data_IF_436368988152
#
_entry.id   IF_436368988152
#
_cell.length_a   1.000
_cell.length_b   1.000
_cell.length_c   1.000
_cell.angle_alpha   90.00
_cell.angle_beta   90.00
_cell.angle_gamma   90.00
#
_symmetry.space_group_name_H-M   'P 1'
#
loop_
_entity.id
_entity.type
_entity.pdbx_description
1 polymer ?
#
# COMPACT_ATOMS: atom_id res chain seq x y z
N UNK A 1 -0.23 -35.17 32.54
CA UNK A 1 0.39 -35.01 30.99
C UNK A 1 -0.56 -34.64 30.19
N UNK A 2 -0.11 -33.31 29.47
CA UNK A 2 -0.87 -32.67 28.33
C UNK A 2 0.03 -32.36 27.74
N UNK A 3 -0.19 -32.75 26.46
CA UNK A 3 0.44 -32.74 25.00
C UNK A 3 0.11 -31.13 24.69
N UNK A 4 1.26 -30.26 24.69
CA UNK A 4 0.62 -28.99 23.96
C UNK A 4 1.40 -28.74 22.76
N UNK A 5 0.57 -28.30 21.50
CA UNK A 5 1.32 -28.40 20.20
C UNK A 5 1.30 -26.57 19.45
N UNK A 6 2.66 -26.36 19.04
CA UNK A 6 2.83 -24.75 18.67
C UNK A 6 3.42 -24.68 17.53
N UNK A 7 2.73 -24.37 16.66
CA UNK A 7 3.38 -24.61 14.97
C UNK A 7 3.67 -26.01 15.20
N UNK A 8 5.20 -26.40 14.82
CA UNK A 8 5.24 -27.61 13.96
C UNK A 8 5.80 -28.61 15.26
N UNK A 9 6.08 -27.75 16.21
CA UNK A 9 6.55 -28.74 17.16
C UNK A 9 5.82 -29.48 18.29
N UNK A 10 5.82 -30.17 19.36
CA UNK A 10 4.73 -31.33 20.11
C UNK A 10 5.89 -31.07 21.16
N UNK A 11 5.44 -30.58 22.53
CA UNK A 11 6.32 -30.42 23.96
C UNK A 11 4.67 -31.16 25.02
N UNK A 12 5.45 -32.08 25.39
CA UNK A 12 5.08 -32.88 26.42
C UNK A 12 4.87 -32.05 27.61
N UNK A 13 3.89 -32.11 28.32
CA UNK A 13 4.10 -31.56 30.04
C UNK A 13 3.67 -32.70 30.93
N UNK A 14 4.58 -32.98 31.83
CA UNK A 14 4.13 -33.88 33.11
C UNK A 14 4.15 -33.16 34.19
N UNK A 15 4.68 -32.31 34.45
CA UNK A 15 4.81 -31.83 35.85
C UNK A 15 4.30 -29.99 35.85
N UNK A 16 4.79 -29.57 36.98
CA UNK A 16 4.85 -28.33 37.32
C UNK A 16 5.83 -27.65 36.65
N UNK A 17 7.23 -27.78 36.94
CA UNK A 17 8.40 -27.34 36.11
C UNK A 17 8.64 -27.62 34.77
N UNK A 18 7.99 -28.79 34.03
CA UNK A 18 8.03 -28.52 32.73
C UNK A 18 7.21 -27.62 32.13
N UNK A 19 5.85 -26.90 32.90
CA UNK A 19 5.04 -26.20 32.45
C UNK A 19 5.47 -25.24 32.54
N UNK A 20 6.52 -24.57 33.66
CA UNK A 20 7.15 -23.05 34.10
C UNK A 20 8.58 -23.23 32.82
N UNK A 21 8.99 -23.94 32.18
CA UNK A 21 10.21 -24.23 31.65
C UNK A 21 9.23 -23.85 29.79
N UNK A 22 8.17 -24.54 29.96
CA UNK A 22 7.72 -24.60 28.09
C UNK A 22 6.96 -23.01 28.13
N UNK A 23 6.41 -22.39 29.49
CA UNK A 23 5.94 -20.97 29.41
C UNK A 23 7.32 -20.33 29.40
N UNK A 24 8.32 -20.31 30.26
CA UNK A 24 9.41 -19.46 29.83
C UNK A 24 10.23 -19.67 28.60
N UNK A 25 10.41 -20.53 27.68
CA UNK A 25 10.78 -20.77 26.27
C UNK A 25 9.72 -20.14 25.51
N UNK A 26 8.73 -20.28 25.43
CA UNK A 26 7.37 -19.80 24.65
C UNK A 26 7.79 -18.31 24.62
N UNK A 27 7.83 -17.35 26.07
CA UNK A 27 8.15 -16.29 26.28
C UNK A 27 9.63 -15.88 25.70
N UNK A 28 11.00 -16.34 25.55
CA UNK A 28 12.01 -16.39 25.30
C UNK A 28 11.67 -15.99 23.60
N UNK A 29 11.24 -16.96 23.51
CA UNK A 29 10.54 -16.64 21.67
C UNK A 29 9.23 -16.22 21.31
N UNK A 30 9.18 -15.01 22.08
CA UNK A 30 7.94 -13.53 22.17
C UNK A 30 8.86 -13.17 22.10
N UNK A 31 9.66 -12.71 22.67
CA UNK A 31 10.95 -11.84 23.40
C UNK A 31 12.24 -11.62 21.74
N UNK A 32 11.94 -13.00 21.49
CA UNK A 32 13.05 -13.01 19.75
C UNK A 32 12.56 -12.37 18.79
N UNK A 33 11.27 -12.07 18.62
CA UNK A 33 10.87 -11.25 17.92
C UNK A 33 10.73 -9.62 18.02
N UNK A 34 11.53 -9.13 16.95
CA UNK A 34 11.75 -7.48 16.91
C UNK A 34 10.42 -6.69 17.63
N UNK A 35 9.39 -7.31 17.84
CA UNK A 35 7.71 -6.87 17.71
C UNK A 35 7.47 -6.34 19.39
N UNK A 36 6.95 -5.57 19.11
CA UNK A 36 6.29 -4.92 20.43
C UNK A 36 4.90 -5.11 21.27
N UNK A 37 4.04 -5.63 19.94
CA UNK A 37 2.42 -5.98 20.13
C UNK A 37 2.16 -7.07 19.09
N UNK A 38 1.80 -8.46 20.18
CA UNK A 38 1.46 -9.70 19.84
C UNK A 38 0.19 -10.10 19.83
N UNK A 39 -0.80 -9.10 20.15
CA UNK A 39 -2.27 -8.84 19.76
C UNK A 39 -2.94 -8.40 18.85
N UNK A 40 -3.77 -9.22 18.36
CA UNK A 40 -5.22 -8.71 17.26
C UNK A 40 -6.15 -8.61 18.00
N UNK A 41 -6.96 -7.35 17.56
CA UNK A 41 -8.20 -6.52 18.17
C UNK A 41 -8.53 -5.70 17.38
N UNK A 42 -8.81 -6.07 15.92
CA UNK A 42 -9.16 -4.87 15.09
C UNK A 42 -10.83 -4.59 14.93
N UNK A 43 -11.56 -3.91 15.61
CA UNK A 43 -12.83 -4.27 15.64
C UNK A 43 -13.39 -3.16 15.63
N UNK A 44 -13.28 -1.42 15.24
CA UNK A 44 -13.31 -0.25 14.79
C UNK A 44 -13.52 -0.17 13.57
N UNK A 45 -14.01 0.12 12.20
CA UNK A 45 -13.75 0.90 11.17
C UNK A 45 -13.40 2.01 11.05
N UNK A 46 -11.75 2.02 10.78
CA UNK A 46 -10.86 2.95 9.77
C UNK A 46 -11.37 4.10 10.21
N UNK A 47 -12.65 4.46 9.56
CA UNK A 47 -13.21 5.72 9.23
C UNK A 47 -13.36 6.15 10.82
N UNK A 48 -13.92 5.75 12.22
CA UNK A 48 -14.14 6.08 12.95
C UNK A 48 -13.09 5.59 13.73
N UNK A 49 -12.06 5.27 13.50
CA UNK A 49 -10.96 5.20 14.39
C UNK A 49 -10.02 6.67 14.27
N UNK A 50 -9.92 6.44 12.47
CA UNK A 50 -9.46 8.43 12.69
C UNK A 50 -10.28 9.39 12.80
N UNK A 51 -11.43 9.41 12.72
CA UNK A 51 -12.18 10.40 13.38
C UNK A 51 -12.07 10.73 14.77
N UNK A 52 -11.80 9.81 15.69
CA UNK A 52 -11.69 9.42 17.10
C UNK A 52 -10.37 10.13 17.41
N UNK A 53 -9.03 9.41 16.47
CA UNK A 53 -7.51 10.15 16.64
C UNK A 53 -7.41 11.66 16.47
N UNK A 54 -8.28 12.21 15.73
CA UNK A 54 -8.49 13.36 15.43
C UNK A 54 -9.22 14.48 16.66
N UNK A 55 -10.11 13.42 17.44
CA UNK A 55 -10.51 14.01 18.44
C UNK A 55 -9.60 14.60 19.64
N UNK A 56 -8.98 13.08 19.38
CA UNK A 56 -8.10 12.78 20.81
C UNK A 56 -6.88 13.48 20.85
N UNK A 57 -6.11 14.07 19.17
CA UNK A 57 -5.14 15.27 18.87
C UNK A 57 -5.83 16.86 19.61
N UNK A 58 -7.33 16.86 19.25
CA UNK A 58 -8.18 18.35 19.49
C UNK A 58 -8.25 18.28 21.12
N UNK A 59 -8.80 17.39 21.41
CA UNK A 59 -9.02 17.18 23.20
C UNK A 59 -7.46 17.43 23.67
N UNK A 60 -6.33 16.64 23.71
CA UNK A 60 -4.93 16.66 23.83
C UNK A 60 -4.60 18.08 24.18
N UNK A 61 -4.70 19.01 22.91
CA UNK A 61 -4.87 20.53 22.97
C UNK A 61 -5.27 21.08 23.71
N UNK A 62 -6.71 21.00 24.28
CA UNK A 62 -7.49 21.32 25.47
C UNK A 62 -6.63 21.06 26.82
N UNK A 63 -5.96 20.23 26.69
CA UNK A 63 -5.44 19.37 28.15
C UNK A 63 -6.25 18.13 28.72
N UNK A 64 -7.06 17.75 28.03
CA UNK A 64 -7.51 16.81 28.21
C UNK A 64 -6.65 15.08 28.19
N UNK A 65 -5.88 14.46 28.78
CA UNK A 65 -5.41 13.05 28.90
C UNK A 65 -5.95 11.94 28.68
N UNK A 66 -7.46 12.09 29.21
CA UNK A 66 -7.56 10.65 29.48
C UNK A 66 -8.11 10.03 28.63
N UNK A 67 -8.14 9.52 28.30
CA UNK A 67 -8.58 8.28 26.75
C UNK A 67 -10.41 8.16 27.09
N UNK A 68 -10.94 7.87 27.92
CA UNK A 68 -12.29 7.31 28.44
C UNK A 68 -13.05 8.70 28.09
N UNK A 69 -12.83 9.59 28.95
CA UNK A 69 -13.63 10.87 28.32
C UNK A 69 -13.54 10.95 27.15
N UNK A 70 -12.66 11.58 26.39
CA UNK A 70 -12.49 11.65 24.58
C UNK A 70 -13.29 10.62 24.23
N UNK A 71 -13.18 9.48 24.46
CA UNK A 71 -14.21 8.45 23.87
C UNK A 71 -15.51 8.20 24.20
N UNK A 72 -15.91 8.53 25.21
CA UNK A 72 -17.21 8.65 25.97
C UNK A 72 -17.93 9.91 25.21
N UNK A 73 -17.26 11.17 25.16
CA UNK A 73 -17.69 12.28 23.93
C UNK A 73 -17.73 11.91 22.73
N UNK A 74 -16.75 11.51 22.02
CA UNK A 74 -16.35 10.51 20.91
C UNK A 74 -18.02 10.34 20.44
N UNK A 75 -18.15 9.00 21.52
CA UNK A 75 -19.59 8.61 21.06
C UNK A 75 -20.88 8.55 21.23
N UNK A 76 -20.96 9.71 22.34
CA UNK A 76 -22.31 11.00 22.59
C UNK A 76 -22.29 11.59 21.25
N UNK A 77 -21.41 12.49 20.51
CA UNK A 77 -21.36 13.46 19.10
C UNK A 77 -21.52 12.37 18.84
N UNK A 78 -21.12 11.60 18.25
CA UNK A 78 -21.71 10.73 16.89
C UNK A 78 -22.63 9.74 16.91
N UNK A 79 -23.65 9.46 18.05
CA UNK A 79 -25.24 9.26 18.80
C UNK A 79 -24.68 7.79 18.56
N UNK A 80 -23.79 7.36 19.10
CA UNK A 80 -22.95 5.82 19.24
C UNK A 80 -23.58 5.34 20.43
N UNK A 81 -23.61 3.89 20.70
CA UNK A 81 -24.17 3.42 22.12
C UNK A 81 -22.66 3.34 22.80
N UNK A 82 -22.42 3.90 23.88
CA UNK A 82 -21.63 4.09 24.94
C UNK A 82 -20.94 2.29 25.06
N UNK A 83 -21.69 1.76 24.68
CA UNK A 83 -21.26 0.11 25.13
C UNK A 83 -20.18 -0.06 23.79
N UNK A 84 -19.80 0.29 22.44
CA UNK A 84 -18.97 0.50 21.99
C UNK A 84 -17.30 0.13 22.59
N UNK A 85 -17.70 1.36 23.64
CA UNK A 85 -16.14 1.63 24.62
C UNK A 85 -15.73 0.18 24.60
N UNK A 86 -15.99 -0.55 25.00
CA UNK A 86 -15.45 -1.98 25.09
C UNK A 86 -15.10 -2.46 23.71
N UNK A 87 -15.39 -2.37 22.74
CA UNK A 87 -14.80 -2.51 21.46
C UNK A 87 -13.53 -1.70 21.01
N UNK A 88 -13.56 -0.41 21.23
CA UNK A 88 -13.01 0.96 20.90
C UNK A 88 -11.49 0.63 21.85
N UNK A 89 -11.44 0.74 23.29
CA UNK A 89 -10.76 0.69 24.54
C UNK A 89 -9.84 -0.79 23.82
N UNK A 90 -10.06 -1.88 23.48
CA UNK A 90 -8.52 -2.79 23.20
C UNK A 90 -8.69 -2.91 21.94
N UNK A 91 -8.87 -2.13 20.65
CA UNK A 91 -8.73 -1.77 19.31
C UNK A 91 -7.44 -0.90 19.54
N UNK A 92 -7.66 0.12 20.28
CA UNK A 92 -6.56 1.09 20.55
C UNK A 92 -5.43 0.80 21.10
N UNK A 93 -5.88 -0.58 22.18
CA UNK A 93 -4.39 -1.08 22.98
C UNK A 93 -3.70 -2.03 22.05
N UNK A 94 -4.17 -2.78 21.32
CA UNK A 94 -3.84 -3.71 20.09
C UNK A 94 -3.28 -2.76 19.58
N UNK A 95 -3.13 -2.11 18.69
CA UNK A 95 -2.64 -1.30 18.04
C UNK A 95 -1.25 -0.15 18.85
N UNK A 96 -1.35 -0.37 19.77
CA UNK A 96 -0.56 0.49 20.77
C UNK A 96 -0.65 1.78 20.55
N UNK A 97 -1.70 2.31 20.44
CA UNK A 97 -2.23 3.67 20.23
C UNK A 97 -3.13 4.02 21.74
N UNK A 98 -3.07 3.59 22.81
CA UNK A 98 -3.10 4.03 24.40
C UNK A 98 -2.38 2.78 25.09
N UNK A 99 -2.02 3.58 25.87
CA UNK A 99 -1.39 2.68 27.58
C UNK A 99 -1.74 3.19 28.82
N UNK A 100 -2.01 2.82 29.33
CA UNK A 100 -2.20 2.76 30.77
C UNK A 100 -3.55 4.16 30.88
N UNK A 101 -4.66 3.46 30.31
CA UNK A 101 -5.95 4.91 29.86
C UNK A 101 -5.14 5.73 29.23
N UNK A 102 -4.67 6.07 28.91
CA UNK A 102 -3.69 7.62 27.91
C UNK A 102 -3.82 7.15 26.74
N UNK A 103 -4.08 8.28 25.26
CA UNK A 103 -3.37 8.06 24.18
C UNK A 103 -1.87 8.44 24.36
N UNK A 104 -0.96 7.57 23.91
CA UNK A 104 0.59 7.71 22.99
C UNK A 104 0.71 8.73 22.43
N UNK A 105 1.44 9.46 22.71
CA UNK A 105 2.18 10.23 21.67
C UNK A 105 2.35 10.05 20.46
N UNK A 106 2.39 8.84 19.79
CA UNK A 106 2.10 8.39 18.52
C UNK A 106 0.72 8.00 17.63
N UNK A 107 -0.78 8.43 18.87
CA UNK A 107 -2.02 8.76 19.07
C UNK A 107 -2.09 9.89 18.50
N UNK A 108 -1.52 10.94 19.57
CA UNK A 108 -1.73 12.31 19.42
C UNK A 108 -1.40 12.52 17.90
N UNK A 109 0.03 12.30 17.60
CA UNK A 109 0.57 12.69 16.50
C UNK A 109 -0.18 12.35 14.74
N UNK A 110 -0.59 11.16 15.00
CA UNK A 110 -1.58 10.55 14.03
C UNK A 110 -2.62 11.25 13.94
N UNK A 111 -3.30 11.89 15.36
CA UNK A 111 -4.90 12.57 15.69
C UNK A 111 -4.30 13.95 14.22
N UNK A 112 -2.99 14.30 14.64
CA UNK A 112 -2.46 15.83 14.47
C UNK A 112 -2.40 15.66 12.57
N UNK A 113 -1.84 14.73 12.25
CA UNK A 113 -1.77 14.86 10.95
C UNK A 113 -2.81 14.54 10.03
N UNK A 114 -4.17 13.60 10.49
CA UNK A 114 -5.33 13.50 10.28
C UNK A 114 -6.01 14.45 10.23
N UNK A 115 -6.19 15.82 11.87
CA UNK A 115 -6.54 16.83 11.47
C UNK A 115 -6.21 17.89 10.40
N UNK A 116 -5.10 17.97 10.60
CA UNK A 116 -4.19 18.47 9.20
C UNK A 116 -4.13 18.03 7.53
N UNK A 117 -4.97 17.42 7.41
CA UNK A 117 -4.82 16.68 6.08
C UNK A 117 -3.63 15.96 5.73
N UNK A 118 -3.04 15.69 6.45
CA UNK A 118 -1.11 15.30 6.29
C UNK A 118 -1.59 13.89 5.58
N UNK A 119 -2.38 13.35 4.82
CA UNK A 119 -2.50 11.99 4.89
C UNK A 119 -1.77 10.97 4.30
N UNK A 120 -0.54 11.28 3.78
CA UNK A 120 0.52 10.65 3.58
C UNK A 120 1.51 10.36 4.49
N UNK A 121 1.43 11.82 5.17
CA UNK A 121 2.42 11.44 6.49
C UNK A 121 1.54 10.34 7.73
N UNK A 122 0.65 10.46 7.63
CA UNK A 122 -0.26 9.42 8.49
C UNK A 122 -0.11 7.99 7.99
N UNK A 123 -0.11 7.83 6.90
CA UNK A 123 -0.12 6.75 6.14
C UNK A 123 1.81 6.20 6.41
N UNK A 124 2.31 7.06 6.41
CA UNK A 124 4.04 6.50 7.01
C UNK A 124 4.18 5.82 8.10
N UNK A 125 3.42 6.93 8.94
CA UNK A 125 3.54 6.65 10.40
C UNK A 125 2.72 5.35 10.84
N UNK A 126 1.22 5.13 10.29
CA UNK A 126 0.47 4.07 10.38
C UNK A 126 1.36 2.81 9.95
N UNK A 127 2.29 2.60 8.75
CA UNK A 127 3.02 1.89 8.49
C UNK A 127 3.97 1.31 9.50
N UNK A 128 4.76 2.57 10.13
CA UNK A 128 5.58 2.54 10.92
C UNK A 128 4.96 1.77 12.88
N UNK A 129 3.48 1.69 12.73
CA UNK A 129 2.64 1.48 14.02
C UNK A 129 2.98 -0.09 13.53
N UNK A 130 2.32 -0.62 12.58
CA UNK A 130 2.14 -1.71 11.77
C UNK A 130 3.54 -2.60 12.38
N UNK A 131 4.59 -2.22 11.58
CA UNK A 131 5.68 -3.14 11.66
C UNK A 131 6.14 -3.51 13.04
N UNK A 132 5.65 -3.02 14.17
CA UNK A 132 5.76 -3.06 15.70
C UNK A 132 4.52 -4.21 15.85
N UNK A 133 4.03 -4.71 15.14
CA UNK A 133 2.67 -5.28 15.61
C UNK A 133 2.94 -6.85 14.71
N UNK A 134 3.27 -7.73 15.35
CA UNK A 134 3.60 -8.87 14.73
C UNK A 134 2.70 -9.79 14.06
N UNK A 135 1.42 -9.42 14.40
CA UNK A 135 0.55 -9.85 13.27
C UNK A 135 0.43 -9.41 12.00
N UNK A 136 -0.13 -7.64 11.92
CA UNK A 136 -0.02 -7.07 11.22
C UNK A 136 1.42 -6.83 9.99
N UNK A 137 2.58 -7.07 10.71
CA UNK A 137 3.84 -7.34 10.17
C UNK A 137 3.66 -8.41 9.24
N UNK A 138 3.18 -9.91 9.82
CA UNK A 138 3.30 -10.90 9.29
C UNK A 138 2.32 -10.59 7.58
N UNK A 139 0.86 -9.80 7.79
CA UNK A 139 0.03 -9.73 6.88
C UNK A 139 0.87 -8.83 6.08
N UNK A 140 1.48 -7.71 6.47
CA UNK A 140 1.55 -6.65 5.32
C UNK A 140 3.32 -7.59 4.71
N UNK A 141 4.02 -8.38 4.92
CA UNK A 141 5.11 -8.97 4.44
C UNK A 141 4.67 -10.12 3.73
N UNK A 142 3.58 -10.66 3.65
CA UNK A 142 2.96 -12.04 2.91
C UNK A 142 2.12 -11.28 1.92
N UNK A 143 1.77 -10.35 1.83
CA UNK A 143 0.59 -9.45 0.38
C UNK A 143 1.48 -8.95 -0.47
N UNK A 144 1.87 -9.73 -1.46
CA UNK A 144 2.05 -9.64 -3.21
C UNK A 144 1.92 -8.19 -3.46
N UNK A 145 0.73 -8.13 -3.49
CA UNK A 145 -0.27 -6.88 -3.93
C UNK A 145 -1.56 -6.86 -3.37
N UNK A 146 -2.01 -5.41 -3.46
CA UNK A 146 -3.38 -5.11 -2.76
C UNK A 146 -4.21 -6.01 -3.28
N UNK A 147 -4.43 -6.58 -4.00
CA UNK A 147 -5.40 -7.68 -4.35
C UNK A 147 -5.47 -8.81 -3.58
N UNK A 148 -4.12 -9.30 -3.56
CA UNK A 148 -3.93 -10.67 -1.89
C UNK A 148 -4.15 -10.30 -0.63
N UNK A 149 -4.41 -8.93 -0.28
CA UNK A 149 -4.38 -8.11 1.02
C UNK A 149 -5.56 -8.83 1.87
N UNK A 150 -7.01 -8.88 1.31
CA UNK A 150 -7.94 -9.49 2.53
C UNK A 150 -7.16 -11.14 2.64
N UNK A 151 -6.77 -12.00 1.76
CA UNK A 151 -6.28 -13.48 1.68
C UNK A 151 -5.61 -13.28 2.72
N UNK A 152 -4.52 -12.47 2.32
CA UNK A 152 -2.88 -12.24 3.41
C UNK A 152 -3.88 -12.41 4.99
N UNK A 153 -4.94 -11.62 5.04
CA UNK A 153 -5.49 -11.19 6.43
C UNK A 153 -6.29 -12.67 6.96
N UNK A 154 -6.90 -13.28 6.02
CA UNK A 154 -7.76 -14.11 6.32
C UNK A 154 -6.97 -15.80 6.69
N UNK A 155 -5.50 -15.68 6.16
CA UNK A 155 -4.40 -16.90 6.31
C UNK A 155 -4.10 -16.35 7.89
N UNK A 156 -3.54 -15.22 7.76
CA UNK A 156 -2.54 -15.28 8.96
C UNK A 156 -3.68 -15.60 10.22
N UNK A 157 -4.52 -14.27 10.20
CA UNK A 157 -6.02 -14.47 11.64
C UNK A 157 -6.31 -16.01 11.78
N UNK A 158 -6.17 -16.70 10.91
CA UNK A 158 -6.53 -18.07 11.18
C UNK A 158 -6.06 -18.50 11.78
N UNK A 159 -4.23 -18.43 11.21
CA UNK A 159 -2.76 -19.15 11.78
C UNK A 159 -2.94 -18.81 13.73
N UNK A 160 -3.37 -17.52 13.80
CA UNK A 160 -3.33 -16.96 15.18
C UNK A 160 -4.71 -17.40 16.17
N UNK A 161 -5.78 -17.46 15.23
CA UNK A 161 -6.99 -18.56 16.10
C UNK A 161 -7.96 -19.19 15.74
N UNK A 162 -8.76 -20.33 16.31
CA UNK A 162 -9.99 -20.83 16.07
C UNK A 162 -10.99 -19.98 15.04
N UNK A 163 -11.64 -18.83 14.83
CA UNK A 163 -12.26 -18.68 14.20
C UNK A 163 -12.46 -16.80 13.99
N UNK A 164 -12.08 -16.72 12.61
CA UNK A 164 -12.32 -14.97 12.34
C UNK A 164 -13.34 -14.52 12.79
N UNK A 165 -13.68 -13.80 13.13
CA UNK A 165 -15.29 -12.75 12.93
C UNK A 165 -14.98 -11.63 12.13
N UNK A 166 -15.63 -11.83 11.20
CA UNK A 166 -16.56 -11.27 9.78
C UNK A 166 -16.06 -9.54 10.06
N UNK A 167 -16.22 -8.71 11.17
CA UNK A 167 -16.01 -7.66 11.53
C UNK A 167 -14.20 -7.11 11.66
N UNK A 168 -13.62 -8.13 12.45
CA UNK A 168 -12.25 -8.36 12.04
C UNK A 168 -11.86 -8.37 11.31
N UNK A 169 -11.90 -9.86 10.24
CA UNK A 169 -11.42 -9.57 9.17
C UNK A 169 -11.68 -7.97 7.80
N UNK A 170 -12.90 -7.67 8.13
CA UNK A 170 -13.07 -6.57 7.37
C UNK A 170 -12.64 -5.39 7.61
N UNK A 171 -11.85 -4.83 8.96
CA UNK A 171 -11.76 -3.59 9.69
C UNK A 171 -10.40 -3.77 9.25
N UNK A 172 -9.57 -5.44 9.65
CA UNK A 172 -8.41 -5.70 9.14
C UNK A 172 -7.80 -5.10 8.14
N UNK A 173 -8.50 -5.71 7.28
CA UNK A 173 -8.00 -5.68 5.47
C UNK A 173 -8.16 -4.14 5.52
N UNK A 174 -9.12 -3.20 5.77
CA UNK A 174 -9.52 -1.93 5.46
C UNK A 174 -8.42 -0.82 6.35
N UNK A 175 -7.59 -1.59 7.36
CA UNK A 175 -7.09 -0.60 7.54
C UNK A 175 -5.56 -0.63 7.31
N UNK A 176 -5.61 -1.90 6.99
CA UNK A 176 -4.11 -2.32 6.19
C UNK A 176 -3.70 -1.65 4.51
N UNK A 177 -5.21 -1.66 4.09
CA UNK A 177 -4.90 -1.16 2.73
C UNK A 177 -5.07 0.57 2.38
N UNK A 178 -5.41 0.62 3.88
CA UNK A 178 -4.95 2.37 3.65
C UNK A 178 -3.60 3.16 4.07
N UNK A 179 -3.12 2.17 4.53
CA UNK A 179 -1.79 1.62 5.25
C UNK A 179 -0.53 1.58 3.86
N UNK A 180 -1.10 -0.09 3.48
CA UNK A 180 -0.43 -0.92 2.30
C UNK A 180 0.77 -0.01 1.16
N UNK A 181 1.85 0.43 1.19
CA UNK A 181 2.17 0.62 -0.21
C UNK A 181 2.08 0.75 -1.46
N UNK A 182 1.55 -0.88 -1.45
CA UNK A 182 0.66 -1.52 -2.60
C UNK A 182 -0.63 -0.99 -3.16
N UNK A 183 -1.10 -0.20 -1.77
CA UNK A 183 -2.59 -0.19 -1.95
C UNK A 183 -3.41 1.34 -2.17
N UNK A 184 -1.89 2.17 -2.64
CA UNK A 184 -1.89 3.59 -2.39
C UNK A 184 -2.83 3.97 -3.68
N UNK A 185 -3.65 4.65 -3.59
CA UNK A 185 -4.70 5.27 -4.57
C UNK A 185 -3.91 6.13 -5.38
N UNK A 186 -3.83 5.79 -6.99
CA UNK A 186 -2.94 6.58 -7.84
C UNK A 186 -3.64 7.65 -8.42
N UNK A 187 -3.97 8.43 -7.61
CA UNK A 187 -3.87 9.74 -7.47
C UNK A 187 -3.02 10.50 -7.95
N UNK A 188 -2.58 11.33 -9.10
CA UNK A 188 -1.23 11.26 -9.66
C UNK A 188 -1.26 13.11 -9.26
N UNK A 189 -2.12 13.53 -8.43
CA UNK A 189 -1.94 14.71 -8.26
C UNK A 189 -0.80 15.15 -7.24
N UNK A 190 -0.70 14.43 -6.48
CA UNK A 190 0.76 14.26 -5.27
C UNK A 190 1.04 12.94 -6.16
N UNK A 191 2.85 13.17 -6.75
CA UNK A 191 3.60 12.10 -6.93
C UNK A 191 4.82 12.02 -5.92
N UNK A 192 5.28 10.41 -5.89
CA UNK A 192 6.24 10.84 -5.48
C UNK A 192 7.31 9.54 -6.34
N UNK A 193 8.82 9.26 -6.69
CA UNK A 193 9.34 8.32 -6.97
C UNK A 193 8.76 6.66 -6.48
N UNK A 194 8.40 6.28 -5.48
CA UNK A 194 7.79 5.28 -4.76
C UNK A 194 6.30 5.12 -5.42
N UNK A 195 5.40 6.23 -5.34
CA UNK A 195 4.07 6.00 -6.24
C UNK A 195 3.92 5.27 -7.75
N UNK A 196 4.86 6.43 -8.53
CA UNK A 196 5.28 5.62 -9.59
C UNK A 196 5.43 4.10 -9.84
N UNK A 197 5.79 3.91 -9.35
CA UNK A 197 6.36 2.45 -9.39
C UNK A 197 5.06 1.39 -9.02
N UNK A 198 4.08 1.90 -7.89
CA UNK A 198 3.18 1.50 -7.63
C UNK A 198 1.97 1.31 -8.57
N UNK A 199 2.05 2.71 -9.16
CA UNK A 199 0.83 3.00 -9.98
C UNK A 199 1.07 2.84 -11.33
N UNK A 200 1.80 2.20 -11.78
CA UNK A 200 2.36 1.80 -13.41
C UNK A 200 1.59 1.82 -14.49
N UNK A 201 0.68 0.98 -13.83
CA UNK A 201 -0.83 0.53 -14.88
C UNK A 201 -1.70 1.86 -15.23
N UNK A 202 -1.79 2.60 -14.08
CA UNK A 202 -2.35 3.83 -14.10
C UNK A 202 -1.95 4.46 -14.87
N UNK A 203 -0.56 4.76 -14.88
CA UNK A 203 0.31 5.42 -15.88
C UNK A 203 0.11 5.05 -17.52
N UNK A 204 -0.13 4.00 -17.45
CA UNK A 204 -0.48 3.48 -18.66
C UNK A 204 -2.13 3.79 -19.53
N UNK A 205 -2.78 3.59 -17.87
CA UNK A 205 -4.25 3.84 -18.77
C UNK A 205 -4.04 5.75 -19.09
N UNK A 206 -3.81 6.30 -18.15
CA UNK A 206 -3.60 7.85 -18.47
C UNK A 206 -2.49 8.35 -19.75
N UNK A 207 -1.63 7.49 -20.10
CA UNK A 207 -1.03 7.27 -21.83
C UNK A 207 -2.14 7.46 -22.51
N UNK A 208 -3.01 6.43 -22.48
CA UNK A 208 -3.86 5.69 -23.71
C UNK A 208 -4.28 6.73 -24.50
N UNK A 209 -4.87 7.47 -24.27
CA UNK A 209 -5.48 8.60 -25.37
C UNK A 209 -4.10 9.52 -25.88
N UNK A 210 -2.83 9.38 -25.54
CA UNK A 210 -1.62 10.12 -26.18
C UNK A 210 -0.92 8.97 -26.87
N UNK A 211 -1.17 8.01 -26.55
CA UNK A 211 -0.49 7.07 -27.68
C UNK A 211 -1.18 6.54 -28.38
N UNK A 212 -2.23 7.46 -28.79
CA UNK A 212 -3.42 6.70 -29.56
C UNK A 212 -3.12 7.89 -31.09
N UNK A 213 -2.60 9.31 -30.61
CA UNK A 213 -1.97 10.12 -31.52
C UNK A 213 -1.24 9.79 -32.04
N UNK A 214 0.16 9.03 -31.38
CA UNK A 214 1.03 8.50 -31.90
C UNK A 214 1.34 7.63 -32.60
N UNK A 215 0.00 6.74 -32.47
CA UNK A 215 0.27 5.80 -33.16
C UNK A 215 -0.85 5.94 -34.55
N UNK A 216 -2.04 6.84 -34.48
CA UNK A 216 -2.00 7.63 -35.84
C UNK A 216 -0.80 8.25 -36.53
N UNK A 217 0.10 9.07 -36.22
CA UNK A 217 1.49 9.26 -36.43
C UNK A 217 2.40 8.59 -37.27
N UNK A 218 2.46 7.40 -37.02
CA UNK A 218 3.08 6.40 -37.45
C UNK A 218 2.00 5.34 -38.49
N UNK A 219 1.13 5.67 -38.64
CA UNK A 219 -0.17 4.74 -39.53
C UNK A 219 -0.05 3.25 -38.64
N UNK A 220 0.18 2.97 -37.55
CA UNK A 220 -0.41 1.47 -36.76
C UNK A 220 -1.62 1.54 -36.95
N UNK A 221 -2.09 0.42 -37.52
CA UNK A 221 -3.50 -0.04 -37.99
C UNK A 221 -4.23 -0.69 -36.90
N UNK A 222 -3.42 -1.00 -35.57
CA UNK A 222 -3.97 -1.84 -34.31
C UNK A 222 -3.75 -0.32 -33.32
N UNK A 223 -5.12 0.15 -33.09
CA UNK A 223 -5.24 1.42 -32.18
C UNK A 223 -5.38 1.00 -30.51
N UNK A 224 -5.26 1.74 -29.50
CA UNK A 224 -4.59 1.62 -28.42
C UNK A 224 -6.04 0.94 -27.81
N UNK A 225 -7.74 1.12 -28.15
CA UNK A 225 -8.90 0.52 -28.05
C UNK A 225 -8.98 -0.78 -28.10
N UNK A 226 -8.24 -1.30 -29.02
CA UNK A 226 -8.21 -2.81 -29.38
C UNK A 226 -6.93 -3.95 -28.80
N UNK A 227 -6.26 -2.81 -28.31
CA UNK A 227 -5.19 -3.36 -26.84
C UNK A 227 -5.79 -3.94 -25.83
N UNK A 228 -5.07 -5.06 -25.30
CA UNK A 228 -4.54 -5.06 -24.15
C UNK A 228 -3.03 -4.99 -23.43
N UNK A 229 -3.03 -4.79 -22.20
CA UNK A 229 -1.57 -4.84 -21.53
C UNK A 229 -1.39 -5.65 -20.40
N UNK A 230 0.01 -6.63 -20.79
CA UNK A 230 -0.50 -7.88 -19.92
C UNK A 230 1.23 -7.71 -19.17
N UNK A 231 1.19 -7.59 -17.50
CA UNK A 231 2.56 -7.23 -17.30
C UNK A 231 3.13 -8.40 -17.16
N UNK A 232 4.05 -8.35 -17.76
CA UNK A 232 5.43 -9.42 -17.72
C UNK A 232 6.29 -9.35 -16.56
N UNK A 233 6.78 -7.81 -16.12
CA UNK A 233 8.26 -7.96 -14.74
C UNK A 233 7.61 -6.98 -14.44
N UNK A 234 8.59 -5.70 -13.55
CA UNK A 234 8.02 -4.39 -12.98
C UNK A 234 8.06 -3.56 -13.67
N UNK A 235 8.32 -3.42 -15.09
CA UNK A 235 8.68 -2.08 -15.55
C UNK A 235 8.26 -2.86 -17.37
N UNK A 236 7.58 -3.93 -17.67
CA UNK A 236 7.87 -4.22 -19.26
C UNK A 236 6.26 -4.77 -19.26
N UNK A 237 5.46 -4.57 -20.27
CA UNK A 237 4.26 -5.16 -20.30
C UNK A 237 4.39 -5.43 -21.64
N UNK A 238 3.82 -6.86 -22.46
CA UNK A 238 3.44 -7.10 -23.66
C UNK A 238 1.96 -6.26 -24.18
N UNK A 239 2.33 -6.39 -25.29
CA UNK A 239 0.46 -5.49 -25.88
C UNK A 239 0.46 -6.62 -26.56
N UNK A 240 -0.79 -7.03 -26.34
CA UNK A 240 -1.88 -8.16 -26.92
C UNK A 240 -2.92 -7.28 -27.82
N UNK A 241 -3.60 -8.14 -28.61
CA UNK A 241 -5.00 -8.13 -29.61
C UNK A 241 -6.25 -8.48 -28.43
N UNK A 242 -7.07 -7.71 -27.79
CA UNK A 242 -7.66 -8.21 -26.98
C UNK A 242 -8.34 -9.23 -27.36
N UNK A 243 -8.72 -10.34 -26.71
CA UNK A 243 -9.51 -11.39 -26.81
C UNK A 243 -9.07 -12.69 -27.71
N UNK A 244 -7.77 -12.46 -28.15
CA UNK A 244 -6.94 -12.68 -28.89
C UNK A 244 -5.39 -13.62 -28.06
N UNK A 245 -4.62 -14.38 -27.80
CA UNK A 245 -3.09 -14.59 -27.88
C UNK A 245 -2.09 -13.75 -28.42
N UNK A 246 -2.62 -13.34 -29.29
CA UNK A 246 -1.90 -12.03 -30.41
C UNK A 246 -0.82 -11.57 -29.36
N UNK A 247 0.59 -11.37 -29.34
CA UNK A 247 0.99 -10.46 -28.85
C UNK A 247 1.83 -9.72 -30.24
N UNK A 248 1.82 -8.39 -30.20
CA UNK A 248 2.23 -7.67 -30.82
C UNK A 248 2.90 -6.06 -30.91
N UNK A 249 3.82 -6.50 -29.24
CA UNK A 249 4.16 -5.48 -28.98
C UNK A 249 4.73 -5.73 -27.66
N UNK A 250 5.22 -4.21 -26.94
CA UNK A 250 5.51 -3.93 -25.82
C UNK A 250 5.94 -2.79 -25.12
N UNK A 251 5.17 -2.56 -24.03
CA UNK A 251 5.58 -0.93 -23.21
C UNK A 251 6.92 -0.96 -22.41
N UNK A 252 7.38 -0.15 -22.26
CA UNK A 252 8.80 -0.46 -21.72
C UNK A 252 8.50 1.22 -20.80
N UNK A 253 8.61 0.73 -19.06
CA UNK A 253 8.74 2.11 -18.85
C UNK A 253 9.98 2.11 -18.13
N UNK A 254 10.51 3.54 -18.11
CA UNK A 254 11.96 4.06 -17.80
C UNK A 254 11.64 4.43 -16.21
N UNK A 255 12.78 4.40 -15.53
CA UNK A 255 12.89 5.40 -14.14
C UNK A 255 12.56 6.45 -14.38
N UNK A 256 12.23 7.33 -13.28
CA UNK A 256 11.61 8.33 -13.04
C UNK A 256 13.00 9.60 -12.89
N UNK A 257 12.56 10.61 -13.64
CA UNK A 257 13.95 11.24 -13.77
C UNK A 257 13.19 13.22 -13.09
N UNK A 258 14.07 13.92 -12.61
CA UNK A 258 13.76 14.97 -12.02
C UNK A 258 13.83 16.44 -12.54
N UNK A 259 14.54 16.05 -14.43
CA UNK A 259 14.47 16.95 -15.37
C UNK A 259 14.19 16.61 -16.92
N UNK A 260 13.68 17.77 -17.57
CA UNK A 260 13.21 17.92 -19.10
C UNK A 260 14.94 18.15 -19.41
N UNK A 261 15.78 18.02 -19.13
CA UNK A 261 17.13 18.51 -19.71
C UNK A 261 17.23 17.39 -20.53
N UNK A 262 17.38 17.76 -21.81
CA UNK A 262 17.71 17.17 -23.10
C UNK A 262 18.73 15.91 -23.51
N UNK A 263 19.69 15.74 -22.21
CA UNK A 263 20.66 14.98 -22.28
C UNK A 263 20.11 14.21 -21.09
N UNK A 264 19.30 14.14 -20.57
CA UNK A 264 18.68 13.26 -19.24
C UNK A 264 17.83 12.37 -20.22
N UNK A 265 16.99 13.29 -20.99
CA UNK A 265 16.00 12.55 -21.69
C UNK A 265 16.33 11.29 -22.75
N UNK A 266 17.43 11.94 -23.08
CA UNK A 266 18.70 11.22 -24.07
C UNK A 266 18.73 10.12 -23.68
N UNK A 267 19.28 10.27 -22.65
CA UNK A 267 20.14 8.74 -21.78
C UNK A 267 19.15 8.17 -21.45
N UNK A 268 17.86 8.19 -21.19
CA UNK A 268 17.03 7.39 -20.88
C UNK A 268 16.01 6.57 -22.02
N UNK A 269 15.78 7.26 -22.76
CA UNK A 269 15.73 6.59 -23.93
C UNK A 269 16.17 5.51 -24.48
N UNK A 270 17.69 6.20 -24.70
CA UNK A 270 18.66 4.73 -25.13
C UNK A 270 18.93 4.06 -24.33
N UNK A 271 18.37 3.70 -23.09
CA UNK A 271 18.71 2.75 -22.35
C UNK A 271 17.44 1.65 -22.63
N UNK A 272 16.33 2.68 -22.79
CA UNK A 272 15.03 1.30 -23.41
C UNK A 272 15.03 1.03 -24.74
N UNK A 273 16.04 1.70 -25.54
CA UNK A 273 16.68 1.41 -26.93
C UNK A 273 17.68 -0.23 -27.21
N UNK A 274 17.92 -0.05 -25.21
CA UNK A 274 18.72 -2.17 -25.95
C UNK A 274 17.39 -3.34 -25.86
N UNK A 275 16.27 -2.67 -25.60
CA UNK A 275 14.82 -3.58 -25.79
C UNK A 275 14.27 -3.76 -26.74
N UNK A 276 14.35 -3.27 -27.78
CA UNK A 276 14.13 -2.62 -29.05
C UNK A 276 15.04 -3.13 -30.02
N UNK A 277 14.28 -4.08 -31.47
CA UNK A 277 15.01 -5.01 -32.28
C UNK A 277 13.71 -4.86 -33.58
N UNK A 278 14.52 -4.25 -34.24
CA UNK A 278 13.70 -4.29 -35.96
C UNK A 278 12.89 -5.84 -36.39
N UNK A 279 11.67 -5.55 -36.92
CA UNK A 279 11.10 -7.24 -36.86
C UNK A 279 10.74 -7.67 -35.94
N UNK A 280 10.93 -7.93 -34.77
CA UNK A 280 10.44 -8.57 -33.45
C UNK A 280 9.07 -8.07 -33.08
N UNK A 281 8.90 -7.03 -33.48
CA UNK A 281 7.28 -7.09 -32.39
C UNK A 281 7.10 -5.31 -33.84
N UNK A 282 5.55 -5.41 -33.73
CA UNK A 282 4.67 -4.70 -35.13
C UNK A 282 4.95 -2.98 -33.91
N UNK A 283 5.05 -2.81 -32.52
CA UNK A 283 5.24 -1.66 -32.11
C UNK A 283 5.49 -2.00 -30.59
N UNK A 284 6.36 -0.73 -30.36
CA UNK A 284 6.97 -0.56 -29.25
C UNK A 284 6.74 0.77 -28.80
N UNK A 285 6.24 0.94 -27.78
CA UNK A 285 6.18 2.15 -26.52
C UNK A 285 6.75 2.25 -25.34
N UNK A 286 7.38 3.52 -25.24
CA UNK A 286 8.35 3.60 -24.08
C UNK A 286 7.19 4.83 -23.56
N UNK A 287 7.33 4.80 -22.25
CA UNK A 287 6.56 5.45 -20.56
C UNK A 287 8.02 6.09 -20.33
N UNK A 288 8.37 7.51 -20.06
CA UNK A 288 9.44 7.77 -18.99
C UNK A 288 8.37 9.17 -18.25
N UNK A 289 8.58 8.77 -16.95
CA UNK A 289 7.91 9.61 -16.04
C UNK A 289 8.94 10.73 -15.88
N UNK A 290 8.49 12.15 -15.44
CA UNK A 290 8.95 13.16 -15.59
C UNK A 290 8.49 13.92 -14.54
N UNK A 291 9.24 13.79 -13.38
CA UNK A 291 9.25 14.83 -11.88
C UNK A 291 9.88 15.94 -11.79
N UNK A 292 8.60 17.29 -11.69
CA UNK A 292 8.55 18.09 -11.63
C UNK A 292 8.40 19.34 -10.42
N UNK A 293 9.00 20.20 -9.42
CA UNK A 293 8.64 20.49 -8.69
C UNK A 293 9.92 20.34 -7.24
N UNK A 294 9.96 21.31 -6.34
CA UNK A 294 11.28 21.23 -5.48
C UNK A 294 10.69 20.77 -3.87
N UNK A 295 9.33 20.22 -3.97
CA UNK A 295 9.20 19.90 -2.41
C UNK A 295 8.78 18.17 -2.89
N UNK A 296 8.72 17.46 -1.53
CA UNK A 296 7.70 16.67 -1.49
C UNK A 296 6.45 15.91 -2.23
N UNK A 297 6.34 16.80 -2.47
CA UNK A 297 4.86 16.78 -3.54
C UNK A 297 5.04 16.96 -4.94
N UNK A 298 5.51 16.48 -5.57
CA UNK A 298 5.63 16.59 -7.53
C UNK A 298 4.55 16.25 -8.29
N UNK A 299 4.54 17.16 -9.27
CA UNK A 299 4.20 17.13 -10.20
C UNK A 299 4.35 16.50 -11.54
N UNK A 300 3.37 15.65 -12.48
CA UNK A 300 4.46 14.45 -12.94
C UNK A 300 3.77 14.71 -14.58
N UNK A 301 5.07 14.80 -15.75
CA UNK A 301 4.67 14.38 -16.65
C UNK A 301 4.63 13.55 -17.65
N UNK A 302 5.00 13.04 -18.90
CA UNK A 302 5.60 11.49 -19.65
C UNK A 302 5.74 11.94 -20.67
N UNK A 303 7.40 11.07 -20.40
CA UNK A 303 7.72 11.61 -21.99
C UNK A 303 7.30 10.28 -22.61
N UNK A 304 6.30 10.35 -23.91
CA UNK A 304 6.06 9.06 -24.77
C UNK A 304 6.67 8.68 -25.56
N UNK A 305 7.44 7.84 -26.16
CA UNK A 305 7.63 7.38 -27.88
C UNK A 305 7.17 6.16 -27.89
N UNK A 306 6.46 6.48 -29.28
CA UNK A 306 6.22 4.77 -29.73
C UNK A 306 6.92 4.93 -30.87
N UNK A 307 7.66 3.39 -31.34
CA UNK A 307 8.46 2.80 -31.90
C UNK A 307 7.44 2.05 -33.05
N UNK A 308 7.43 2.03 -34.33
CA UNK A 308 7.22 1.09 -35.35
C UNK A 308 7.66 0.30 -35.44
N UNK A 309 7.77 -1.14 -36.16
CA UNK A 309 8.36 -2.09 -35.97
C UNK A 309 9.83 -2.07 -37.34
N UNK A 310 9.80 -1.34 -37.76
CA UNK A 310 10.48 -1.00 -38.94
C UNK A 310 11.55 0.33 -38.03
N UNK A 311 11.44 0.40 -36.50
CA UNK A 311 12.13 1.70 -36.21
C UNK A 311 11.68 3.57 -36.47
N UNK A 312 10.55 3.31 -37.53
CA UNK A 312 10.19 5.25 -37.27
C UNK A 312 9.66 5.17 -36.03
N UNK A 313 9.95 6.15 -35.44
CA UNK A 313 9.66 6.89 -34.17
C UNK A 313 8.87 7.98 -33.77
N UNK A 314 7.82 8.38 -33.38
CA UNK A 314 7.39 9.54 -32.91
C UNK A 314 7.59 9.90 -31.06
N UNK A 315 7.80 11.00 -30.70
CA UNK A 315 7.81 11.41 -28.93
C UNK A 315 6.70 12.97 -29.00
N UNK A 316 6.71 12.63 -27.67
CA UNK A 316 5.48 13.57 -27.57
C UNK A 316 5.91 13.63 -25.68
N UNK A 317 5.65 14.49 -25.29
CA UNK A 317 5.75 15.28 -23.53
C UNK A 317 4.13 15.46 -23.64
N UNK A 318 3.67 14.97 -22.48
CA UNK A 318 2.26 14.76 -22.29
C UNK A 318 2.13 15.22 -20.41
N UNK A 319 1.72 16.17 -20.61
CA UNK A 319 1.11 17.07 -19.14
C UNK A 319 -0.13 16.01 -18.25
N UNK A 320 0.01 15.40 -17.27
CA UNK A 320 -1.08 14.29 -17.22
C UNK A 320 -1.61 15.28 -16.06
N UNK A 321 -3.23 15.50 -16.84
CA UNK A 321 -4.26 16.59 -16.22
C UNK A 321 -4.86 15.66 -15.13
N UNK A 322 -4.87 15.37 -13.39
CA UNK A 322 -5.78 14.79 -12.99
C UNK A 322 -7.38 14.86 -13.32
#
# INVERSE_FOLDING_TARGET
MVLVRVGDYEENIITVEDLEQFCRKLREELHKSECQYNSWYIRVPPERLFALLKKAYMKYAQGVLNASDVIAEFLDEYKLSRSLARTITPTLSSLGLTTAGKFTAVAIELGKLLHEGRLEEAKEKLRVLFAKNCVLKEILERAADCSELEKSVAIVLTGYGKSIRFDELKYTTELLRMAHPKCENCDMSCVTRDKIIHCIEKIIQLSAPHMRELFEKLDITLLPEHLEYVRKDGFTFSINVRGTDKIIGKILIGPPIESVHLAQLKSSLAKLDENIAEGVYEVYVKIIPILEGEEKCKSMKLLLEVVRGDLERVSKIVKISS
#
